data_IF_114425805655
#
_entry.id   IF_114425805655
#
_cell.length_a   1.000
_cell.length_b   1.000
_cell.length_c   1.000
_cell.angle_alpha   90.00
_cell.angle_beta   90.00
_cell.angle_gamma   90.00
#
_symmetry.space_group_name_H-M   'P 1'
#
loop_
_entity.id
_entity.type
_entity.pdbx_description
1 polymer ?
#
# COMPACT_ATOMS: atom_id res chain seq x y z
N UNK A 1 7.60 6.79 -1.44
CA UNK A 1 6.97 5.64 -0.16
C UNK A 1 7.14 4.30 0.09
N UNK A 2 7.56 3.53 0.16
CA UNK A 2 7.45 2.27 0.27
C UNK A 2 6.00 0.82 0.15
N UNK A 3 5.66 0.28 -0.21
CA UNK A 3 4.37 -0.48 -0.05
C UNK A 3 4.12 -0.83 1.38
N UNK A 4 5.15 -1.41 2.02
CA UNK A 4 4.18 -1.56 3.54
C UNK A 4 3.96 -0.49 4.58
N UNK A 5 4.96 0.62 4.14
CA UNK A 5 5.56 1.40 4.92
C UNK A 5 3.57 2.41 4.50
N UNK A 6 2.85 2.31 3.50
CA UNK A 6 2.08 3.35 3.32
C UNK A 6 0.79 2.50 3.77
N UNK A 7 0.88 0.91 3.56
CA UNK A 7 -0.39 0.13 4.17
C UNK A 7 -0.69 0.92 5.82
N UNK A 8 0.90 0.72 6.31
CA UNK A 8 0.29 1.15 7.87
C UNK A 8 -0.28 2.38 7.87
N UNK A 9 0.89 3.51 7.33
CA UNK A 9 0.42 4.64 7.46
C UNK A 9 -1.05 5.78 7.34
N UNK A 10 -2.20 4.31 6.51
CA UNK A 10 -3.39 4.55 6.36
C UNK A 10 -3.77 4.17 7.22
N UNK A 11 -3.89 3.28 7.78
CA UNK A 11 -4.16 3.45 9.22
C UNK A 11 -4.32 4.18 10.01
N UNK A 12 -3.42 4.56 10.34
CA UNK A 12 -2.46 5.57 11.39
C UNK A 12 -3.59 7.13 10.85
N UNK A 13 -3.98 7.16 9.47
CA UNK A 13 -4.44 8.45 9.29
C UNK A 13 -5.88 8.14 9.44
N UNK A 14 -6.63 6.75 9.16
CA UNK A 14 -8.28 7.00 9.49
C UNK A 14 -8.03 7.32 11.23
N UNK A 15 -7.67 6.48 12.46
CA UNK A 15 -6.90 7.06 13.44
C UNK A 15 -7.03 8.10 13.75
N UNK A 16 -6.19 9.13 12.95
CA UNK A 16 -6.32 10.24 13.16
C UNK A 16 -6.72 11.26 12.88
N UNK A 17 -7.84 10.81 12.15
CA UNK A 17 -9.10 11.52 11.58
C UNK A 17 -10.35 11.40 12.61
N UNK A 18 -10.35 10.24 13.22
CA UNK A 18 -11.19 9.87 14.02
C UNK A 18 -10.99 10.10 15.48
N UNK A 19 -10.06 10.58 16.01
CA UNK A 19 -9.33 11.52 17.14
C UNK A 19 -9.72 12.94 16.70
N UNK A 20 -9.40 13.37 15.71
CA UNK A 20 -9.66 15.24 15.27
C UNK A 20 -11.03 15.12 15.39
N UNK A 21 -11.92 14.50 14.97
CA UNK A 21 -13.84 14.52 15.06
C UNK A 21 -13.57 14.41 16.54
N UNK A 22 -13.43 13.55 17.43
CA UNK A 22 -14.01 13.63 18.76
C UNK A 22 -13.32 14.69 19.48
N UNK A 23 -12.73 15.55 19.00
CA UNK A 23 -11.66 16.46 19.96
C UNK A 23 -10.73 16.21 20.59
N UNK A 24 -9.73 14.91 19.84
CA UNK A 24 -8.64 14.54 21.09
C UNK A 24 -7.28 15.12 20.18
N UNK A 25 -7.46 16.63 20.21
CA UNK A 25 -6.58 16.86 19.23
C UNK A 25 -5.15 16.84 20.49
N UNK A 26 -5.27 17.52 21.45
CA UNK A 26 -4.30 17.44 22.93
C UNK A 26 -4.14 16.04 23.38
N UNK A 27 -4.99 15.02 22.76
CA UNK A 27 -4.50 13.75 23.72
C UNK A 27 -2.84 12.79 23.11
N UNK A 28 -2.24 12.05 24.14
CA UNK A 28 -1.19 11.32 23.87
C UNK A 28 -1.30 10.29 22.63
N UNK A 29 -2.23 9.91 22.46
CA UNK A 29 -2.69 9.27 20.86
C UNK A 29 -2.41 10.02 19.51
N UNK A 30 -3.01 10.78 20.28
CA UNK A 30 -2.99 11.98 18.71
C UNK A 30 -1.64 12.74 18.59
N UNK A 31 -1.07 13.11 19.58
CA UNK A 31 0.43 13.66 19.87
C UNK A 31 1.35 12.36 19.06
N UNK A 32 1.38 11.09 19.40
CA UNK A 32 2.08 9.92 18.92
C UNK A 32 1.80 9.78 17.66
N UNK A 33 0.54 9.49 17.10
CA UNK A 33 0.01 10.18 15.61
C UNK A 33 0.07 10.63 14.64
N UNK A 34 0.63 12.17 15.46
CA UNK A 34 1.23 12.96 14.14
C UNK A 34 2.96 12.61 13.99
N UNK A 35 3.50 12.67 15.46
CA UNK A 35 4.64 11.96 15.04
C UNK A 35 4.83 11.09 14.20
N UNK A 36 4.20 10.06 13.92
CA UNK A 36 4.29 9.29 13.55
C UNK A 36 4.27 9.34 11.40
N UNK A 37 3.06 9.80 11.64
CA UNK A 37 3.06 10.62 10.12
C UNK A 37 3.51 11.43 9.49
N UNK A 38 4.51 12.47 10.96
CA UNK A 38 5.87 13.49 10.47
C UNK A 38 6.65 12.49 9.81
N UNK A 39 6.61 11.57 10.66
CA UNK A 39 8.46 10.65 9.99
C UNK A 39 8.02 10.20 9.14
N UNK A 40 6.52 9.95 8.59
CA UNK A 40 5.93 9.16 7.03
C UNK A 40 6.27 9.96 5.91
N UNK A 41 6.71 11.33 6.47
CA UNK A 41 6.68 12.40 5.22
C UNK A 41 8.06 12.79 4.98
N UNK A 42 8.90 12.09 5.79
CA UNK A 42 10.82 12.82 5.38
C UNK A 42 10.92 12.30 4.10
N UNK A 43 10.55 11.65 3.31
CA UNK A 43 11.17 11.31 1.81
C UNK A 43 9.65 11.60 0.71
N UNK A 44 8.61 12.23 0.94
CA UNK A 44 7.27 12.82 0.39
C UNK A 44 7.66 14.17 0.08
N UNK A 45 8.59 14.17 -1.30
CA UNK A 45 8.63 15.55 -1.94
C UNK A 45 8.43 14.87 -3.45
N UNK A 46 8.17 16.22 -4.37
CA UNK A 46 8.05 16.40 -5.84
C UNK A 46 6.77 17.30 -6.23
N UNK A 47 6.28 16.82 -7.41
CA UNK A 47 5.76 17.96 -8.10
C UNK A 47 4.55 16.75 -8.75
N UNK A 48 3.13 17.08 -8.37
CA UNK A 48 2.36 16.37 -9.43
C UNK A 48 1.22 17.41 -10.05
N UNK A 49 1.64 17.23 -11.36
CA UNK A 49 0.67 18.00 -12.31
C UNK A 49 -0.46 17.45 -12.37
N UNK A 50 -1.59 18.79 -12.43
CA UNK A 50 -2.98 18.28 -12.09
C UNK A 50 -4.18 19.39 -13.30
N UNK A 51 -4.93 18.69 -13.70
CA UNK A 51 -5.88 19.44 -14.53
C UNK A 51 -7.21 19.57 -14.15
N UNK A 52 -7.50 20.65 -13.47
CA UNK A 52 -8.86 21.11 -12.92
C UNK A 52 -10.06 21.15 -14.26
N UNK A 53 -10.91 20.63 -14.00
CA UNK A 53 -12.29 20.94 -15.10
C UNK A 53 -13.32 20.23 -14.55
N UNK A 54 -14.12 21.59 -14.67
CA UNK A 54 -15.78 21.08 -14.53
C UNK A 54 -15.84 20.62 -12.72
N UNK A 55 -14.97 20.89 -11.95
CA UNK A 55 -15.39 20.98 -10.61
C UNK A 55 -14.70 19.50 -10.41
N UNK A 56 -14.14 18.53 -11.40
CA UNK A 56 -13.26 17.76 -10.86
C UNK A 56 -11.10 17.96 -10.99
N UNK A 57 -11.01 17.20 -10.33
CA UNK A 57 -9.31 16.99 -10.40
C UNK A 57 -8.66 16.01 -11.09
N UNK A 58 -7.73 16.01 -12.17
CA UNK A 58 -7.50 14.88 -12.85
C UNK A 58 -5.92 15.14 -12.74
N UNK A 59 -5.18 13.94 -12.28
CA UNK A 59 -3.72 13.95 -12.48
C UNK A 59 -3.09 13.37 -13.60
N UNK A 60 -2.48 14.36 -14.07
CA UNK A 60 -1.67 14.21 -15.41
C UNK A 60 -0.21 13.17 -15.12
N UNK A 61 0.45 14.23 -14.26
CA UNK A 61 1.70 13.43 -14.31
C UNK A 61 2.41 13.48 -12.43
N UNK A 62 3.24 13.02 -12.63
CA UNK A 62 4.30 12.92 -11.13
C UNK A 62 5.38 13.29 -11.38
N UNK A 63 6.54 13.51 -10.83
CA UNK A 63 8.19 13.95 -10.72
C UNK A 63 8.56 13.83 -9.53
N UNK A 64 9.50 13.15 -8.65
CA UNK A 64 10.51 13.43 -7.62
C UNK A 64 11.56 13.14 -7.99
N UNK A 65 12.58 13.37 -7.08
CA UNK A 65 14.20 13.04 -6.88
C UNK A 65 13.96 12.16 -6.15
N UNK A 66 13.29 11.89 -5.17
CA UNK A 66 12.92 10.63 -4.17
C UNK A 66 12.25 9.61 -4.15
N UNK A 67 12.06 9.44 -5.55
CA UNK A 67 11.56 8.81 -6.53
C UNK A 67 11.30 7.02 -6.36
N UNK A 68 10.73 6.14 -5.75
CA UNK A 68 10.88 5.03 -5.63
C UNK A 68 10.61 4.01 -7.29
N UNK A 69 9.93 4.91 -8.01
CA UNK A 69 9.60 4.49 -9.58
C UNK A 69 10.88 3.88 -10.23
N UNK A 70 11.29 2.96 -10.36
CA UNK A 70 12.22 2.69 -11.13
C UNK A 70 11.83 1.91 -13.08
N UNK A 71 11.85 3.16 -13.49
CA UNK A 71 11.59 2.68 -15.27
C UNK A 71 12.19 1.81 -15.57
N UNK A 72 13.23 1.33 -15.42
CA UNK A 72 14.13 0.10 -16.63
C UNK A 72 13.66 -1.31 -15.55
N UNK A 73 13.32 -1.29 -14.86
CA UNK A 73 12.95 -2.70 -13.42
C UNK A 73 11.68 -2.87 -14.11
N UNK A 74 10.33 -1.48 -14.68
CA UNK A 74 9.31 -1.89 -14.52
C UNK A 74 8.72 -2.22 -16.60
N UNK A 75 10.13 -1.88 -17.06
CA UNK A 75 9.76 -1.93 -18.60
C UNK A 75 9.58 -3.62 -19.23
N UNK A 76 8.83 -3.73 -19.71
CA UNK A 76 8.76 -4.76 -20.92
C UNK A 76 9.45 -4.77 -22.43
N UNK A 77 9.96 -3.83 -22.70
CA UNK A 77 10.81 -3.79 -23.98
C UNK A 77 12.15 -4.15 -23.60
N UNK A 78 12.70 -3.72 -22.66
CA UNK A 78 14.22 -4.23 -22.07
C UNK A 78 14.18 -4.92 -21.01
N UNK A 79 14.59 -6.29 -21.16
CA UNK A 79 15.10 -6.93 -19.96
C UNK A 79 16.07 -6.20 -18.98
N UNK A 80 15.70 -5.64 -18.01
CA UNK A 80 16.00 -5.01 -16.99
C UNK A 80 17.09 -5.97 -15.83
N UNK A 81 17.19 -5.80 -14.75
CA UNK A 81 17.83 -6.35 -13.30
C UNK A 81 16.51 -7.20 -13.19
N UNK A 82 15.22 -7.40 -13.67
CA UNK A 82 14.17 -8.68 -13.28
C UNK A 82 14.29 -9.85 -13.80
N UNK A 83 14.53 -10.53 -12.88
CA UNK A 83 14.63 -12.33 -13.39
C UNK A 83 12.96 -13.01 -12.68
N UNK A 84 12.34 -13.26 -14.55
CA UNK A 84 11.07 -14.06 -14.39
C UNK A 84 10.92 -15.09 -13.96
N UNK A 85 11.85 -15.93 -13.59
CA UNK A 85 11.96 -17.10 -12.74
C UNK A 85 11.25 -17.18 -11.07
N UNK A 86 11.76 -15.83 -10.58
CA UNK A 86 11.51 -15.85 -9.29
C UNK A 86 10.12 -15.63 -9.18
N UNK A 87 9.42 -15.30 -10.12
CA UNK A 87 8.19 -15.10 -9.70
C UNK A 87 7.52 -16.19 -10.12
N UNK A 88 8.01 -17.43 -10.38
CA UNK A 88 6.93 -18.79 -9.95
C UNK A 88 7.26 -18.84 -8.67
N UNK A 89 8.60 -18.98 -7.90
CA UNK A 89 8.45 -19.39 -6.69
C UNK A 89 7.65 -18.72 -5.87
N UNK A 90 7.86 -16.95 -5.82
CA UNK A 90 6.98 -16.00 -4.89
C UNK A 90 5.40 -16.36 -4.81
N UNK A 91 5.03 -16.66 -6.24
CA UNK A 91 3.52 -16.79 -6.47
C UNK A 91 3.35 -18.29 -5.63
N UNK A 92 3.69 -19.32 -5.79
CA UNK A 92 3.96 -20.58 -5.45
C UNK A 92 3.61 -20.55 -3.44
N UNK A 93 4.57 -19.64 -2.94
CA UNK A 93 4.76 -19.82 -1.60
C UNK A 93 3.50 -18.75 -1.28
N UNK A 94 3.24 -17.72 -2.06
CA UNK A 94 1.74 -17.10 -1.74
C UNK A 94 1.16 -17.42 -1.62
N UNK A 95 0.68 -18.35 -2.82
CA UNK A 95 -0.75 -19.41 -2.71
C UNK A 95 -0.78 -20.47 -1.76
N UNK A 96 0.25 -21.16 -1.16
CA UNK A 96 0.01 -22.08 -0.17
C UNK A 96 -0.86 -21.84 0.90
N UNK A 97 -1.00 -20.87 1.60
CA UNK A 97 -1.82 -20.66 2.61
C UNK A 97 -3.74 -20.37 2.09
N UNK A 98 -3.31 -20.22 0.48
CA UNK A 98 -4.65 -19.88 0.15
C UNK A 98 -5.15 -21.47 -0.22
N UNK A 99 -4.76 -22.26 -0.59
CA UNK A 99 -4.52 -23.55 -1.08
C UNK A 99 -5.34 -24.51 0.31
N UNK A 100 -4.45 -24.69 1.05
CA UNK A 100 -4.50 -25.27 2.51
C UNK A 100 -5.71 -24.71 3.04
N UNK A 101 -6.30 -23.29 3.26
CA UNK A 101 -7.32 -22.31 3.67
C UNK A 101 -8.50 -23.42 2.91
N UNK A 102 -9.23 -23.73 1.00
CA UNK A 102 -9.57 -24.12 0.61
C UNK A 102 -9.62 -25.88 1.05
N UNK A 103 -8.44 -26.43 1.07
CA UNK A 103 -8.46 -27.73 1.36
C UNK A 103 -9.32 -27.97 2.84
N UNK A 104 -8.72 -26.93 3.78
CA UNK A 104 -9.63 -27.42 5.12
C UNK A 104 -11.01 -27.19 4.89
N UNK A 105 -11.79 -26.24 4.69
CA UNK A 105 -12.83 -25.83 3.66
C UNK A 105 -13.56 -26.59 3.89
N UNK A 106 -12.91 -27.78 2.00
CA UNK A 106 -13.89 -28.76 1.71
C UNK A 106 -13.93 -29.62 2.47
N UNK A 107 -13.36 -30.49 3.32
CA UNK A 107 -13.02 -31.20 4.49
C UNK A 107 -14.19 -30.83 5.32
N UNK A 108 -14.61 -29.75 5.91
CA UNK A 108 -15.81 -29.53 6.79
C UNK A 108 -16.97 -29.49 5.98
N UNK A 109 -17.21 -29.38 4.60
CA UNK A 109 -18.26 -29.48 3.33
C UNK A 109 -17.99 -30.76 3.95
N UNK A 110 -17.60 -31.68 3.60
CA UNK A 110 -17.83 -33.06 3.46
C UNK A 110 -18.30 -34.13 4.05
N UNK A 111 -18.11 -33.58 5.65
CA UNK A 111 -18.60 -34.08 6.92
C UNK A 111 -19.72 -33.58 7.76
N UNK A 112 -20.25 -32.50 6.72
CA UNK A 112 -21.67 -32.18 7.05
C UNK A 112 -22.67 -32.88 6.54
N UNK A 113 -22.59 -33.21 5.17
CA UNK A 113 -23.31 -34.53 4.23
C UNK A 113 -23.25 -35.37 4.38
N UNK A 114 -22.36 -36.46 5.53
CA UNK A 114 -22.54 -37.65 6.15
C UNK A 114 -23.86 -37.51 7.83
#
# INVERSE_FOLDING_TARGET
MDREVRKIKQGLALKFSELVYNGFWYSPECEFIRHCINKSQELVEGKVCVSVFKGQVYILGRESPQSLYNEELVSMNVQGDYEPADATGFININSLRLKEYHRLQSKVATKQNE
#
